data_IF_241895484833
#
_entry.id   IF_241895484833
#
_cell.length_a   1.000
_cell.length_b   1.000
_cell.length_c   1.000
_cell.angle_alpha   90.00
_cell.angle_beta   90.00
_cell.angle_gamma   90.00
#
_symmetry.space_group_name_H-M   'P 1'
#
loop_
_entity.id
_entity.type
_entity.pdbx_description
1 polymer ?
#
# COMPACT_ATOMS: atom_id res chain seq x y z
N UNK A 1 10.86 -13.19 0.19
CA UNK A 1 9.40 -13.10 0.77
C UNK A 1 8.67 -13.84 -0.20
N UNK A 2 7.63 -14.88 0.16
CA UNK A 2 6.28 -14.92 -0.60
C UNK A 2 5.72 -13.67 -0.97
N UNK A 3 5.85 -13.70 -2.65
CA UNK A 3 6.09 -12.32 -3.33
C UNK A 3 5.00 -11.50 -3.36
N UNK A 4 5.12 -10.12 -2.78
CA UNK A 4 4.18 -9.33 -2.97
C UNK A 4 3.29 -9.21 -4.36
N UNK A 5 2.01 -9.46 -3.93
CA UNK A 5 0.89 -9.54 -5.65
C UNK A 5 1.21 -8.12 -6.30
N UNK A 6 1.18 -8.10 -7.22
CA UNK A 6 0.62 -6.49 -7.78
C UNK A 6 0.00 -7.03 -8.56
N UNK A 7 -1.46 -5.69 -7.89
CA UNK A 7 -2.34 -5.76 -8.21
C UNK A 7 -3.02 -4.42 -9.16
N UNK A 8 -3.55 -4.19 -9.89
CA UNK A 8 -3.84 -3.21 -10.82
C UNK A 8 -5.61 -2.61 -10.12
N UNK A 9 -5.50 -1.30 -9.43
CA UNK A 9 -6.44 -0.71 -8.82
C UNK A 9 -7.03 0.61 -9.51
N UNK A 10 -8.48 0.80 -9.90
CA UNK A 10 -8.96 1.50 -10.67
C UNK A 10 -9.63 2.45 -9.43
N UNK A 11 -8.95 3.78 -9.18
CA UNK A 11 -9.47 4.59 -8.81
C UNK A 11 -10.15 5.92 -8.70
N UNK A 12 -10.89 6.70 -8.81
CA UNK A 12 -10.98 7.89 -8.97
C UNK A 12 -10.22 8.72 -9.00
N UNK A 13 -9.81 9.64 -10.00
CA UNK A 13 -8.40 10.47 -9.95
C UNK A 13 -8.58 11.60 -8.99
N UNK A 14 -9.38 11.90 -8.12
CA UNK A 14 -9.62 12.77 -7.14
C UNK A 14 -9.41 11.79 -5.90
N UNK A 15 -9.64 10.95 -5.82
CA UNK A 15 -9.02 9.81 -4.62
C UNK A 15 -8.17 9.62 -4.52
N UNK A 16 -7.18 9.54 -5.69
CA UNK A 16 -6.03 9.00 -5.48
C UNK A 16 -5.28 10.13 -5.34
N UNK A 17 -5.62 11.32 -5.37
CA UNK A 17 -4.82 12.17 -5.58
C UNK A 17 -5.31 13.01 -3.64
N UNK A 18 -5.94 12.65 -3.11
CA UNK A 18 -6.14 12.75 -2.21
C UNK A 18 -5.60 11.54 -0.77
N UNK A 19 -5.36 10.67 -1.45
CA UNK A 19 -4.73 9.39 -1.06
C UNK A 19 -2.99 9.72 -1.12
N UNK A 20 -2.59 10.29 -2.08
CA UNK A 20 -1.40 10.45 -2.37
C UNK A 20 -1.12 11.94 -1.67
N UNK A 21 -1.81 12.80 -1.28
CA UNK A 21 -1.47 13.84 -0.11
C UNK A 21 -1.38 13.40 0.89
N UNK A 22 -1.64 12.10 1.27
CA UNK A 22 -2.25 11.86 3.10
C UNK A 22 -1.10 11.19 2.91
N UNK A 23 -0.32 10.39 2.31
CA UNK A 23 0.51 9.64 2.24
C UNK A 23 2.05 10.35 2.00
N UNK A 24 1.55 11.51 1.51
CA UNK A 24 3.02 12.67 1.50
C UNK A 24 2.90 13.11 2.86
N UNK A 25 1.74 13.82 3.66
CA UNK A 25 1.83 14.31 5.19
C UNK A 25 2.16 13.28 6.07
N UNK A 26 1.93 12.48 6.17
CA UNK A 26 2.87 10.78 6.78
C UNK A 26 3.94 10.50 6.27
N UNK A 27 4.56 11.40 5.33
CA UNK A 27 6.21 10.68 4.90
C UNK A 27 6.61 9.27 4.50
N UNK A 28 5.23 8.89 3.92
CA UNK A 28 5.09 7.43 3.51
C UNK A 28 4.92 7.06 2.09
N UNK A 29 5.32 6.70 1.37
CA UNK A 29 4.71 5.90 0.06
C UNK A 29 3.67 5.95 -0.15
N UNK A 30 2.74 5.90 -1.14
CA UNK A 30 1.56 5.48 -1.49
C UNK A 30 1.04 4.47 -1.44
N UNK A 31 1.84 3.45 -1.66
CA UNK A 31 1.84 1.72 -1.82
C UNK A 31 1.38 1.50 0.24
N UNK A 32 2.48 1.86 1.00
CA UNK A 32 2.38 1.81 2.45
C UNK A 32 1.48 2.07 2.64
N UNK A 33 1.12 3.61 2.28
CA UNK A 33 -0.38 4.22 2.93
C UNK A 33 -1.49 3.11 2.21
N UNK A 34 -1.73 2.41 1.03
CA UNK A 34 -3.08 1.91 0.74
C UNK A 34 -2.77 0.70 1.54
N UNK A 35 -1.70 -0.34 1.52
CA UNK A 35 -1.80 -0.99 2.46
C UNK A 35 -2.20 -1.06 4.01
N UNK A 36 -1.42 -0.19 4.51
CA UNK A 36 -2.03 0.19 6.22
C UNK A 36 -3.67 0.66 6.16
N UNK A 37 -4.20 0.91 5.43
CA UNK A 37 -5.46 1.18 5.40
C UNK A 37 -6.21 0.22 4.87
N UNK A 38 -5.64 -0.82 3.48
CA UNK A 38 -6.65 -2.03 3.86
C UNK A 38 -6.70 -2.68 5.37
N UNK A 39 -5.32 -3.12 5.76
CA UNK A 39 -5.37 -4.02 6.87
C UNK A 39 -6.36 -3.19 7.60
N UNK A 40 -6.15 -2.02 8.19
CA UNK A 40 -7.11 -1.30 9.02
C UNK A 40 -8.82 -1.70 8.73
N UNK A 41 -9.07 -1.42 7.30
CA UNK A 41 -10.45 -1.37 6.94
C UNK A 41 -10.58 -3.19 7.52
N UNK A 42 -9.92 -4.14 7.01
CA UNK A 42 -10.11 -5.08 6.91
C UNK A 42 -10.53 -5.46 8.29
N UNK A 43 -9.69 -5.33 9.67
CA UNK A 43 -9.13 -5.51 10.97
C UNK A 43 -10.70 -4.86 11.79
N UNK A 44 -11.33 -3.51 11.48
CA UNK A 44 -12.37 -3.00 11.29
C UNK A 44 -13.94 -3.79 11.16
N UNK A 45 -13.47 -3.78 9.75
CA UNK A 45 -14.56 -5.44 8.87
C UNK A 45 -14.63 -6.90 10.24
N UNK A 46 -13.44 -7.19 10.84
CA UNK A 46 -13.21 -8.92 11.65
C UNK A 46 -12.91 -9.24 10.51
N UNK A 47 -12.07 -9.16 9.35
CA UNK A 47 -12.02 -9.62 8.17
C UNK A 47 -10.48 -9.92 7.94
N UNK A 48 -9.62 -9.63 9.16
CA UNK A 48 -8.10 -9.78 8.96
C UNK A 48 -7.84 -10.49 9.14
N UNK A 49 -7.38 -12.12 8.16
CA UNK A 49 -6.94 -13.48 8.62
C UNK A 49 -5.50 -12.99 10.02
N UNK A 50 -5.71 -14.52 10.71
CA UNK A 50 -5.10 -14.50 12.00
C UNK A 50 -3.36 -14.57 11.13
N UNK A 51 -2.70 -13.99 11.50
CA UNK A 51 -1.44 -14.52 11.26
C UNK A 51 -0.35 -12.81 10.57
N UNK A 52 -1.41 -12.18 10.16
CA UNK A 52 -1.01 -10.50 9.23
C UNK A 52 -0.37 -9.65 9.71
N UNK A 53 -0.71 -9.55 11.29
CA UNK A 53 0.24 -8.31 12.16
C UNK A 53 1.56 -8.45 12.46
N UNK A 54 2.82 -9.66 11.95
CA UNK A 54 3.42 -9.89 11.74
C UNK A 54 4.39 -9.32 11.02
N UNK A 55 4.06 -9.56 9.61
CA UNK A 55 4.69 -9.07 8.60
C UNK A 55 5.52 -7.38 8.07
N UNK A 56 5.07 -6.63 8.79
CA UNK A 56 5.17 -5.10 8.82
C UNK A 56 6.43 -4.05 8.87
N UNK A 57 7.69 -5.24 9.23
CA UNK A 57 9.13 -4.42 9.74
C UNK A 57 10.33 -4.07 8.29
N UNK A 58 9.98 -4.50 7.18
CA UNK A 58 10.91 -3.88 6.01
C UNK A 58 10.54 -4.53 4.38
N UNK A 59 10.78 -2.79 3.74
CA UNK A 59 10.05 -2.99 2.96
C UNK A 59 10.45 -1.24 1.93
N UNK A 60 11.01 -0.35 2.65
CA UNK A 60 11.31 0.14 2.25
C UNK A 60 12.72 0.97 0.78
N UNK A 61 13.21 0.07 0.22
CA UNK A 61 13.84 0.22 -0.70
C UNK A 61 13.77 -0.97 -1.89
N UNK A 62 13.00 -0.73 -2.64
CA UNK A 62 13.07 -1.27 -4.44
C UNK A 62 11.41 -0.60 -5.28
N UNK A 63 11.65 0.89 -4.80
CA UNK A 63 10.75 1.78 -5.90
C UNK A 63 12.09 2.70 -6.92
N UNK A 64 13.30 2.20 -6.82
CA UNK A 64 14.13 2.90 -8.19
C UNK A 64 14.80 1.85 -9.11
N UNK A 65 13.54 0.88 -9.69
CA UNK A 65 13.69 0.21 -11.01
C UNK A 65 12.51 -0.14 -11.59
N UNK A 66 11.98 0.40 -12.54
CA UNK A 66 11.42 0.82 -13.88
C UNK A 66 11.58 1.06 -14.67
N UNK A 67 12.32 1.02 -15.52
CA UNK A 67 12.69 1.39 -16.90
C UNK A 67 11.62 0.90 -17.82
N UNK A 68 10.92 2.54 -18.14
CA UNK A 68 10.07 2.62 -19.49
C UNK A 68 10.71 1.88 -20.29
N UNK A 69 9.91 0.86 -21.32
CA UNK A 69 10.18 0.61 -22.86
C UNK A 69 9.64 1.45 -23.50
N UNK A 70 10.38 1.66 -24.41
CA UNK A 70 9.61 2.59 -25.60
C UNK A 70 8.92 1.70 -26.63
#
# INVERSE_FOLDING_TARGET
MPGRKAVLLRLDPKVHAALQKWAADELRSLNAQIDFLLRQALKRAGRLPAGLEEDSAEGEADDAAHPTPL
#
